data_IF_710029511511
#
_entry.id   IF_710029511511
#
_cell.length_a   1.000
_cell.length_b   1.000
_cell.length_c   1.000
_cell.angle_alpha   90.00
_cell.angle_beta   90.00
_cell.angle_gamma   90.00
#
_symmetry.space_group_name_H-M   'P 1'
#
loop_
_entity.id
_entity.type
_entity.pdbx_description
1 polymer ?
#
# COMPACT_ATOMS: atom_id res chain seq x y z
N UNK A 1 9.15 17.07 -16.12
CA UNK A 1 7.34 17.43 -15.30
C UNK A 1 8.02 18.88 -14.32
N UNK A 2 7.24 19.35 -13.94
CA UNK A 2 7.82 20.45 -12.97
C UNK A 2 8.15 19.74 -11.94
N UNK A 3 8.28 20.73 -11.14
CA UNK A 3 9.16 20.66 -9.36
C UNK A 3 7.42 20.08 -8.49
N UNK A 4 6.88 21.07 -8.91
CA UNK A 4 5.28 20.87 -7.90
C UNK A 4 4.61 19.50 -8.51
N UNK A 5 4.89 18.74 -9.39
CA UNK A 5 4.09 17.26 -9.62
C UNK A 5 5.08 16.68 -8.73
N UNK A 6 7.03 16.67 -9.22
CA UNK A 6 7.70 16.22 -8.82
C UNK A 6 7.35 15.84 -7.30
N UNK A 7 7.83 16.41 -6.49
CA UNK A 7 7.70 16.67 -4.94
C UNK A 7 7.00 15.72 -3.98
N UNK A 8 5.39 16.29 -4.28
CA UNK A 8 4.19 15.65 -3.60
C UNK A 8 4.41 13.73 -4.44
N UNK A 9 4.42 13.48 -5.20
CA UNK A 9 4.57 12.25 -5.97
C UNK A 9 6.03 11.76 -5.32
N UNK A 10 6.89 11.92 -4.84
CA UNK A 10 7.82 11.08 -3.98
C UNK A 10 7.45 11.74 -2.96
N UNK A 11 6.59 11.62 -2.44
CA UNK A 11 6.25 11.89 -0.99
C UNK A 11 5.16 11.13 -0.87
N UNK A 12 3.93 10.67 -1.85
CA UNK A 12 3.64 10.33 -1.98
C UNK A 12 3.50 8.73 -2.08
N UNK A 13 4.76 8.41 -3.20
CA UNK A 13 5.70 7.57 -3.29
C UNK A 13 6.42 6.42 -2.16
N UNK A 14 6.86 7.26 -0.87
CA UNK A 14 7.31 7.07 0.07
C UNK A 14 6.10 6.66 1.23
N UNK A 15 5.21 7.54 0.74
CA UNK A 15 3.89 7.01 2.10
C UNK A 15 3.48 5.43 1.28
N UNK A 16 3.65 5.31 0.23
CA UNK A 16 2.93 4.18 -0.26
C UNK A 16 3.57 3.09 -0.28
N UNK A 17 5.49 3.26 -0.50
CA UNK A 17 6.15 1.88 -0.01
C UNK A 17 6.04 1.34 1.60
N UNK A 18 5.66 2.97 2.54
CA UNK A 18 5.94 2.79 3.82
C UNK A 18 4.77 1.87 4.16
N UNK A 19 3.69 2.34 3.59
CA UNK A 19 2.24 1.59 3.60
C UNK A 19 2.29 0.20 3.50
N UNK A 20 3.24 0.10 2.28
CA UNK A 20 3.10 -1.46 2.04
C UNK A 20 3.80 -2.38 3.14
N UNK A 21 5.26 -2.00 2.98
CA UNK A 21 6.48 -2.74 4.48
C UNK A 21 5.04 -2.66 5.64
N UNK A 22 4.17 -1.54 6.32
CA UNK A 22 3.59 -1.77 7.43
C UNK A 22 2.30 -2.77 7.45
N UNK A 23 1.79 -3.12 5.88
CA UNK A 23 0.64 -3.64 5.42
C UNK A 23 1.27 -5.42 5.07
N UNK A 24 2.59 -5.53 5.06
CA UNK A 24 3.69 -7.11 4.94
C UNK A 24 3.83 -7.32 7.02
N UNK A 25 4.13 -6.54 7.24
CA UNK A 25 4.52 -6.37 8.72
C UNK A 25 3.24 -6.36 9.74
N UNK A 26 2.22 -6.09 9.79
CA UNK A 26 1.19 -5.88 10.35
C UNK A 26 -0.02 -6.76 9.62
N UNK A 27 0.08 -7.86 8.63
CA UNK A 27 -0.60 -8.50 7.85
C UNK A 27 -1.78 -9.37 8.60
N UNK A 28 -1.37 -10.03 9.88
CA UNK A 28 -1.92 -11.02 11.12
C UNK A 28 -3.22 -10.34 11.67
N UNK A 29 -2.71 -8.94 12.62
CA UNK A 29 -3.58 -7.75 13.08
C UNK A 29 -4.69 -7.18 11.99
N UNK A 30 -4.24 -7.44 11.06
CA UNK A 30 -4.79 -6.30 10.09
C UNK A 30 -5.75 -7.51 9.27
N UNK A 31 -5.93 -8.75 9.57
CA UNK A 31 -6.99 -10.19 8.86
C UNK A 31 -7.71 -9.97 9.58
N UNK A 32 -7.26 -9.74 11.49
CA UNK A 32 -8.09 -9.84 12.11
C UNK A 32 -9.28 -8.87 12.50
N UNK A 33 -8.08 -7.59 12.24
CA UNK A 33 -9.07 -6.19 12.39
C UNK A 33 -10.32 -6.13 10.99
N UNK A 34 -10.13 -6.74 9.91
CA UNK A 34 -10.79 -6.63 8.97
C UNK A 34 -11.42 -7.43 8.56
N UNK A 35 -11.86 -8.77 9.45
CA UNK A 35 -12.52 -9.70 9.77
C UNK A 35 -13.52 -8.87 10.57
N UNK A 36 -12.98 -8.42 12.20
CA UNK A 36 -13.99 -7.76 12.64
C UNK A 36 -15.12 -6.27 12.30
N UNK A 37 -14.14 -5.90 11.65
CA UNK A 37 -14.77 -4.36 10.79
C UNK A 37 -15.77 -5.22 10.04
N UNK A 38 -15.45 -6.06 8.93
CA UNK A 38 -17.01 -6.20 8.24
C UNK A 38 -17.76 -6.91 9.20
N UNK A 39 -17.60 -8.02 10.01
CA UNK A 39 -18.56 -8.64 11.24
C UNK A 39 -19.36 -7.24 11.21
N UNK A 40 -18.89 -6.46 12.12
CA UNK A 40 -19.63 -5.46 12.22
C UNK A 40 -20.45 -4.52 11.68
N UNK A 41 -19.71 -4.49 10.19
CA UNK A 41 -21.04 -3.59 8.99
C UNK A 41 -21.57 -4.61 8.30
N UNK A 42 -21.42 -5.42 8.12
CA UNK A 42 -21.99 -6.65 7.22
C UNK A 42 -22.95 -7.69 7.66
N UNK A 43 -22.51 -7.88 9.14
CA UNK A 43 -23.22 -8.96 10.00
C UNK A 43 -21.72 -10.60 9.46
N UNK A 44 -22.38 -11.67 9.92
CA UNK A 44 -21.38 -12.91 10.49
C UNK A 44 -21.98 -13.75 8.82
N UNK A 45 -22.24 -13.55 8.23
CA UNK A 45 -22.43 -14.31 7.28
C UNK A 45 -21.77 -13.49 5.79
N UNK A 46 -21.64 -12.07 5.71
CA UNK A 46 -20.99 -12.09 4.93
C UNK A 46 -19.55 -11.58 4.81
N UNK A 47 -19.14 -11.48 6.25
CA UNK A 47 -17.94 -11.45 6.77
C UNK A 47 -17.15 -12.94 6.75
N UNK A 48 -17.78 -13.87 6.27
CA UNK A 48 -17.15 -15.38 6.68
C UNK A 48 -16.78 -15.53 5.20
N UNK A 49 -18.38 -15.43 4.21
CA UNK A 49 -17.64 -15.60 3.10
C UNK A 49 -16.49 -14.03 2.15
N UNK A 50 -16.20 -13.20 2.18
CA UNK A 50 -15.27 -12.34 2.00
C UNK A 50 -14.34 -12.70 3.23
N UNK A 51 -13.92 -11.74 4.60
CA UNK A 51 -12.69 -11.63 5.35
C UNK A 51 -12.16 -12.97 6.01
N UNK A 52 -13.53 -14.04 5.79
CA UNK A 52 -13.19 -15.44 6.23
C UNK A 52 -12.21 -16.41 5.19
N UNK A 53 -12.27 -15.61 4.17
CA UNK A 53 -11.50 -16.50 2.94
C UNK A 53 -10.09 -15.56 2.83
N UNK A 54 -9.74 -14.60 3.01
CA UNK A 54 -8.81 -13.56 3.24
C UNK A 54 -7.71 -14.19 4.10
N UNK A 55 -6.46 -14.26 3.78
CA UNK A 55 -5.69 -15.42 4.30
C UNK A 55 -4.22 -14.13 4.65
N UNK A 56 -3.62 -14.34 6.34
CA UNK A 56 -2.88 -13.22 5.91
C UNK A 56 -1.58 -13.20 5.02
N UNK A 57 -1.26 -14.25 4.56
CA UNK A 57 -0.26 -14.34 3.14
C UNK A 57 -1.27 -13.77 1.85
N UNK A 58 -2.19 -13.88 1.58
CA UNK A 58 -2.96 -12.78 0.62
C UNK A 58 -2.48 -11.40 1.07
N UNK A 59 -2.75 -11.01 2.18
CA UNK A 59 -2.30 -9.35 2.83
C UNK A 59 -0.90 -9.17 2.56
N UNK A 60 0.42 -10.21 3.22
CA UNK A 60 1.59 -10.11 3.07
C UNK A 60 1.85 -9.73 1.06
N UNK A 61 1.14 -10.49 0.08
CA UNK A 61 1.41 -10.53 -1.16
C UNK A 61 0.71 -9.23 -1.86
N UNK A 62 -0.44 -8.11 -0.97
CA UNK A 62 -0.94 -7.15 -1.22
C UNK A 62 0.12 -6.34 -0.88
N UNK A 63 0.91 -6.02 0.25
CA UNK A 63 1.56 -5.68 0.69
C UNK A 63 3.01 -5.53 -0.05
N UNK A 64 3.52 -6.38 -0.11
CA UNK A 64 4.60 -6.53 -1.34
C UNK A 64 4.33 -5.54 -2.72
N UNK A 65 3.24 -5.93 -2.96
CA UNK A 65 3.01 -5.27 -4.22
C UNK A 65 2.84 -3.95 -3.91
N UNK A 66 1.98 -2.91 -3.09
CA UNK A 66 1.76 -1.85 -2.47
C UNK A 66 3.23 -1.10 -2.12
N UNK A 67 4.04 -2.27 -1.66
CA UNK A 67 5.75 -1.79 -1.11
C UNK A 67 6.20 -1.55 -2.82
N UNK A 68 5.85 -2.58 -3.84
CA UNK A 68 6.74 -1.70 -5.03
C UNK A 68 6.81 -1.07 -5.76
N UNK A 69 5.18 -0.30 -5.94
CA UNK A 69 4.77 0.69 -6.18
C UNK A 69 4.98 1.61 -5.80
N UNK A 70 5.22 1.70 -4.29
CA UNK A 70 5.92 2.54 -3.98
C UNK A 70 7.26 3.18 -4.49
N UNK A 71 7.84 2.29 -4.08
CA UNK A 71 8.87 2.05 -4.75
C UNK A 71 9.58 2.68 -5.81
N UNK A 72 8.71 2.26 -6.89
CA UNK A 72 9.05 2.56 -8.43
C UNK A 72 8.32 4.21 -8.67
N UNK A 73 7.26 4.62 -8.01
CA UNK A 73 6.87 6.03 -7.90
C UNK A 73 7.97 6.95 -7.35
N UNK A 74 8.99 6.19 -6.01
CA UNK A 74 10.15 7.05 -5.92
C UNK A 74 10.93 7.16 -6.88
N UNK A 75 11.62 5.86 -7.76
CA UNK A 75 12.71 6.06 -8.73
C UNK A 75 12.30 6.59 -10.16
N UNK A 76 10.99 6.61 -10.46
CA UNK A 76 10.36 7.89 -10.90
C UNK A 76 10.30 9.44 -10.99
N UNK A 77 10.07 9.85 -9.82
CA UNK A 77 10.34 10.70 -8.93
C UNK A 77 12.19 11.46 -8.78
N UNK A 78 12.99 10.76 -9.02
CA UNK A 78 14.21 10.77 -8.72
C UNK A 78 14.33 11.04 -10.51
N UNK A 79 14.29 10.06 -10.98
CA UNK A 79 14.47 10.39 -12.13
C UNK A 79 14.34 11.69 -13.27
N UNK A 80 13.15 12.24 -12.52
CA UNK A 80 12.49 13.27 -12.43
C UNK A 80 13.24 14.47 -12.25
N UNK A 81 13.67 14.65 -11.36
CA UNK A 81 14.43 15.61 -10.77
C UNK A 81 15.93 15.40 -11.40
N UNK A 82 16.80 14.47 -11.54
CA UNK A 82 18.03 14.21 -12.38
C UNK A 82 17.73 14.76 -13.96
N UNK A 83 16.72 14.55 -14.87
CA UNK A 83 16.71 15.35 -15.47
C UNK A 83 16.18 16.69 -15.48
N UNK A 84 15.97 17.13 -14.65
CA UNK A 84 15.73 18.84 -14.27
C UNK A 84 16.98 19.83 -14.02
N UNK A 85 17.54 19.06 -13.33
CA UNK A 85 19.39 19.04 -12.82
C UNK A 85 20.57 18.82 -13.99
N UNK A 86 19.91 18.41 -14.86
CA UNK A 86 21.02 17.49 -16.08
C UNK A 86 20.34 18.65 -17.34
N UNK A 87 19.71 19.42 -17.29
CA UNK A 87 18.93 19.94 -18.51
C UNK A 87 19.19 21.70 -18.02
#
# INVERSE_FOLDING_TARGET
MPIETILPNLIVGVGVFLSGIATVWKRKPLNELMYRSQKRMFGEKAASVSAGRQTPFMMGVVGVLIAGLGLAMFAFGIVGIMQMVGA
#
